data_IF_584533211070
#
_entry.id   IF_584533211070
#
_cell.length_a   1.000
_cell.length_b   1.000
_cell.length_c   1.000
_cell.angle_alpha   90.00
_cell.angle_beta   90.00
_cell.angle_gamma   90.00
#
_symmetry.space_group_name_H-M   'P 1'
#
loop_
_entity.id
_entity.type
_entity.pdbx_description
1 polymer ?
#
# COMPACT_ATOMS: atom_id res chain seq x y z
N UNK A 1 -7.60 -15.21 -2.97
CA UNK A 1 -8.10 -16.24 -4.02
C UNK A 1 -8.86 -16.39 -5.34
N UNK A 2 -9.13 -17.13 -6.03
CA UNK A 2 -10.26 -16.30 -6.63
C UNK A 2 -11.37 -15.45 -6.92
N UNK A 3 -11.86 -15.88 -5.65
CA UNK A 3 -13.39 -15.31 -5.42
C UNK A 3 -13.05 -13.44 -5.13
N UNK A 4 -11.80 -13.54 -4.44
CA UNK A 4 -10.78 -11.96 -4.98
C UNK A 4 -11.08 -11.47 -6.28
N UNK A 5 -10.46 -12.11 -6.53
CA UNK A 5 -10.43 -11.35 -8.29
C UNK A 5 -11.75 -11.47 -9.34
N UNK A 6 -13.00 -12.37 -8.47
CA UNK A 6 -14.11 -12.07 -8.91
C UNK A 6 -14.87 -10.70 -8.61
N UNK A 7 -15.28 -9.70 -10.14
CA UNK A 7 -15.66 -8.47 -10.20
C UNK A 7 -17.12 -8.54 -9.52
N UNK A 8 -17.79 -9.82 -9.45
CA UNK A 8 -19.12 -9.95 -9.19
C UNK A 8 -19.64 -10.46 -8.12
N UNK A 9 -18.86 -10.91 -7.58
CA UNK A 9 -18.77 -11.15 -5.74
C UNK A 9 -18.88 -10.08 -5.18
N UNK A 10 -20.46 -10.11 -4.70
CA UNK A 10 -20.48 -9.00 -3.44
C UNK A 10 -20.31 -9.53 -2.06
N UNK A 11 -20.45 -10.66 -2.01
CA UNK A 11 -20.81 -11.41 -0.42
C UNK A 11 -19.69 -10.90 0.17
N UNK A 12 -18.33 -11.01 -0.27
CA UNK A 12 -17.04 -10.73 0.27
C UNK A 12 -17.06 -8.85 0.71
N UNK A 13 -17.85 -8.29 -0.47
CA UNK A 13 -18.06 -7.11 0.42
C UNK A 13 -18.91 -7.06 1.46
N UNK A 14 -19.97 -7.12 1.49
CA UNK A 14 -20.79 -7.23 2.54
C UNK A 14 -19.89 -7.98 3.80
N UNK A 15 -19.60 -9.16 3.79
CA UNK A 15 -18.57 -9.99 4.89
C UNK A 15 -17.95 -8.72 5.30
N UNK A 16 -16.93 -8.33 4.54
CA UNK A 16 -15.83 -6.96 4.78
C UNK A 16 -16.38 -5.91 5.70
N UNK A 17 -17.26 -5.74 5.03
CA UNK A 17 -18.40 -4.35 5.59
C UNK A 17 -18.83 -4.81 6.96
N UNK A 18 -19.49 -5.75 7.42
CA UNK A 18 -19.66 -6.49 8.83
C UNK A 18 -18.68 -6.22 9.78
N UNK A 19 -17.18 -6.81 8.96
CA UNK A 19 -16.57 -6.96 9.51
C UNK A 19 -15.46 -5.52 10.32
N UNK A 20 -15.59 -4.94 9.46
CA UNK A 20 -15.15 -3.44 9.31
C UNK A 20 -15.93 -2.63 10.62
N UNK A 21 -17.46 -2.49 10.41
CA UNK A 21 -18.33 -2.26 11.44
C UNK A 21 -17.84 -2.77 12.81
N UNK A 22 -18.00 -4.09 12.70
CA UNK A 22 -17.59 -4.76 14.39
C UNK A 22 -16.19 -4.56 14.90
N UNK A 23 -15.70 -4.08 13.66
CA UNK A 23 -13.83 -3.88 14.62
C UNK A 23 -13.88 -2.44 14.95
N UNK A 24 -14.50 -1.15 13.84
CA UNK A 24 -14.86 0.05 14.54
C UNK A 24 -13.10 0.17 14.50
N UNK A 25 -12.35 0.01 13.40
CA UNK A 25 -10.88 0.83 13.41
C UNK A 25 -10.91 2.21 13.09
N UNK A 26 -9.58 2.82 13.77
CA UNK A 26 -8.91 4.25 13.65
C UNK A 26 -8.49 3.70 11.94
N UNK A 27 -7.54 3.16 11.31
CA UNK A 27 -6.88 2.78 10.93
C UNK A 27 -7.03 1.60 9.97
N UNK A 28 -6.57 1.44 8.49
CA UNK A 28 -6.82 0.35 8.07
C UNK A 28 -5.97 0.57 7.15
N UNK A 29 -4.65 -0.94 6.88
CA UNK A 29 -3.74 -0.90 6.03
C UNK A 29 -4.25 -2.59 5.45
N UNK A 30 -4.45 -2.01 3.85
CA UNK A 30 -4.11 -2.89 2.67
C UNK A 30 -3.23 -2.96 1.58
N UNK A 31 -3.21 -3.78 0.66
CA UNK A 31 -2.37 -3.91 -0.34
C UNK A 31 -2.40 -2.34 -1.49
N UNK A 32 -1.56 -2.02 -2.10
CA UNK A 32 -1.41 -0.73 -2.94
C UNK A 32 -2.70 -0.96 -4.15
N UNK A 33 -3.18 -0.65 -5.24
CA UNK A 33 -3.55 -0.37 -6.05
C UNK A 33 -2.87 -0.66 -7.77
N UNK A 34 -1.77 -0.24 -7.60
CA UNK A 34 -0.73 -0.76 -8.42
C UNK A 34 -0.14 -1.81 -8.30
N UNK A 35 -0.16 -2.85 -7.09
CA UNK A 35 0.09 -3.64 -7.17
C UNK A 35 0.44 -4.71 -8.45
N UNK A 36 1.49 -5.59 -8.54
CA UNK A 36 1.78 -6.98 -9.78
C UNK A 36 1.03 -7.93 -9.50
N UNK A 37 0.41 -8.09 -8.13
CA UNK A 37 -0.01 -8.94 -7.87
C UNK A 37 -2.09 -8.97 -7.91
N UNK A 38 -2.70 -9.89 -8.85
CA UNK A 38 -4.07 -9.22 -9.47
C UNK A 38 -4.95 -9.61 -7.85
N UNK A 39 -4.47 -10.33 -7.43
CA UNK A 39 -5.80 -10.48 -5.97
C UNK A 39 -4.97 -9.42 -5.11
N UNK A 40 -4.00 -9.13 -4.63
CA UNK A 40 -3.65 -7.91 -3.98
C UNK A 40 -5.00 -6.91 -4.68
N UNK A 41 -4.89 -6.09 -6.12
CA UNK A 41 -5.71 -5.22 -6.35
C UNK A 41 -7.29 -6.21 -6.13
N UNK A 42 -7.36 -6.87 -6.09
CA UNK A 42 -9.13 -7.51 -5.52
C UNK A 42 -9.11 -7.20 -4.63
N UNK A 43 -8.94 -7.30 -3.62
CA UNK A 43 -8.45 -7.39 -2.37
C UNK A 43 -9.12 -5.92 -1.71
N UNK A 44 -8.06 -4.88 -2.23
CA UNK A 44 -8.15 -3.56 -1.91
C UNK A 44 -9.33 -2.87 -2.96
N UNK A 45 -9.55 -3.19 -3.77
CA UNK A 45 -10.97 -2.80 -4.67
C UNK A 45 -12.01 -3.31 -3.65
N UNK A 46 -11.77 -4.57 -3.12
CA UNK A 46 -12.94 -4.99 -2.47
C UNK A 46 -13.53 -4.23 -1.12
N UNK A 47 -12.20 -4.37 -0.38
CA UNK A 47 -12.20 -3.08 0.85
C UNK A 47 -12.84 -1.89 1.46
N UNK A 48 -12.23 -1.13 -0.29
CA UNK A 48 -12.81 -0.17 -1.15
C UNK A 48 -14.40 0.33 -1.33
N UNK A 49 -14.54 -0.99 -1.53
CA UNK A 49 -16.03 -0.98 -1.73
C UNK A 49 -17.02 -1.15 -0.39
N UNK A 50 -16.56 -2.10 0.41
CA UNK A 50 -16.84 -2.37 1.37
C UNK A 50 -17.07 -0.93 2.31
N UNK A 51 -15.93 -0.28 2.27
CA UNK A 51 -16.05 1.24 2.96
C UNK A 51 -16.82 1.63 2.81
N UNK A 52 -17.18 1.73 1.25
CA UNK A 52 -18.35 2.82 0.63
C UNK A 52 -19.54 2.62 1.26
N UNK A 53 -19.67 0.97 1.54
CA UNK A 53 -21.26 0.69 2.36
C UNK A 53 -21.32 1.34 3.39
N UNK A 54 -20.49 1.31 4.38
CA UNK A 54 -20.66 1.99 5.65
C UNK A 54 -21.35 3.68 5.69
N UNK A 55 -21.98 3.55 6.95
CA UNK A 55 -21.88 5.04 7.20
C UNK A 55 -20.69 6.07 7.43
N UNK A 56 -21.01 7.33 7.39
CA UNK A 56 -20.07 7.96 7.54
C UNK A 56 -19.05 7.95 8.97
N UNK A 57 -20.00 7.70 10.03
CA UNK A 57 -19.94 7.63 11.61
C UNK A 57 -18.99 6.07 11.43
N UNK A 58 -18.70 5.24 10.73
CA UNK A 58 -17.94 4.04 10.84
C UNK A 58 -16.86 3.80 9.94
N UNK A 59 -16.70 5.00 9.23
CA UNK A 59 -15.38 5.00 8.42
C UNK A 59 -13.84 4.99 8.75
N UNK A 60 -13.19 4.63 8.74
CA UNK A 60 -11.58 4.75 9.35
C UNK A 60 -11.31 6.08 9.47
N UNK A 61 -10.46 6.40 9.97
CA UNK A 61 -9.93 7.79 9.60
C UNK A 61 -8.93 7.98 8.75
N UNK A 62 -8.17 6.43 8.17
CA UNK A 62 -7.22 6.78 7.38
C UNK A 62 -7.10 4.98 6.74
N UNK A 63 -7.10 5.01 5.48
CA UNK A 63 -6.59 3.76 4.57
C UNK A 63 -5.85 3.93 3.85
N UNK A 64 -4.81 2.99 3.98
CA UNK A 64 -3.25 2.83 3.29
C UNK A 64 -3.30 1.72 2.61
N UNK A 65 -2.71 1.71 1.43
CA UNK A 65 -2.44 0.91 0.44
C UNK A 65 -0.63 0.70 0.82
N UNK A 66 -0.33 -0.02 1.04
CA UNK A 66 0.75 -0.90 1.44
C UNK A 66 1.23 -1.30 -0.02
N UNK A 67 2.54 -0.82 0.18
CA UNK A 67 3.74 -1.66 -1.15
C UNK A 67 3.50 -3.15 0.06
N UNK A 68 3.91 -4.38 -1.18
CA UNK A 68 4.14 -5.71 -0.99
C UNK A 68 4.79 -6.38 -2.65
N UNK A 69 4.13 -6.30 -3.21
CA UNK A 69 4.42 -6.58 -4.60
C UNK A 69 5.32 -5.75 -5.95
N UNK A 70 4.61 -4.86 -5.61
CA UNK A 70 5.16 -3.77 -6.51
C UNK A 70 5.49 -2.73 -5.12
N UNK A 71 6.86 -2.04 -5.42
CA UNK A 71 7.38 -0.81 -4.78
C UNK A 71 6.30 0.45 -5.12
N UNK A 72 6.68 1.35 -4.31
CA UNK A 72 5.53 2.62 -4.34
C UNK A 72 7.12 3.97 -4.98
N UNK A 73 8.28 3.69 -5.32
CA UNK A 73 8.84 4.43 -5.26
C UNK A 73 9.27 5.08 -6.48
N UNK A 74 7.88 5.10 -7.34
CA UNK A 74 7.41 5.20 -8.80
C UNK A 74 6.34 6.19 -8.26
N UNK A 75 6.38 6.42 -6.89
CA UNK A 75 5.28 7.92 -6.39
C UNK A 75 6.30 8.99 -6.58
N UNK A 76 5.60 9.77 -6.26
CA UNK A 76 6.30 11.64 -6.20
C UNK A 76 6.62 11.60 -4.58
N UNK A 77 7.84 11.56 -4.14
CA UNK A 77 8.07 11.81 -2.67
C UNK A 77 7.12 12.35 -1.60
N UNK A 78 6.49 13.49 -2.13
CA UNK A 78 5.78 14.41 -1.23
C UNK A 78 4.30 13.53 -0.98
N UNK A 79 4.19 13.11 -2.09
CA UNK A 79 2.60 11.63 -2.43
C UNK A 79 3.17 10.34 -1.50
N UNK A 80 3.98 9.67 -0.91
CA UNK A 80 4.08 8.51 0.06
C UNK A 80 3.88 9.17 1.09
N UNK A 81 2.58 7.99 1.74
CA UNK A 81 2.65 8.08 3.12
C UNK A 81 4.07 7.41 3.48
N UNK A 82 4.55 7.82 4.45
CA UNK A 82 5.81 6.97 4.98
C UNK A 82 5.90 6.34 6.65
N UNK A 83 6.14 5.09 6.72
CA UNK A 83 6.13 4.63 7.94
C UNK A 83 7.57 4.58 8.56
N UNK A 84 7.68 5.01 9.66
CA UNK A 84 9.28 4.41 9.91
C UNK A 84 9.00 3.30 10.90
N UNK A 85 9.90 1.99 10.62
CA UNK A 85 9.75 0.85 11.37
C UNK A 85 11.04 0.28 11.84
N UNK A 86 11.79 1.58 12.20
CA UNK A 86 13.58 1.45 12.90
C UNK A 86 13.23 0.21 14.52
N UNK A 87 12.63 1.11 14.77
CA UNK A 87 12.19 0.48 16.18
C UNK A 87 12.54 -0.73 17.10
N UNK A 88 11.95 -1.95 15.74
CA UNK A 88 11.87 -3.01 16.32
C UNK A 88 12.04 -4.11 14.91
N UNK A 89 13.94 -3.99 15.05
CA UNK A 89 14.01 -4.99 13.55
C UNK A 89 14.10 -6.24 14.03
N UNK A 90 14.24 -6.59 14.82
CA UNK A 90 13.76 -8.65 15.47
C UNK A 90 12.53 -8.90 15.42
N UNK A 91 11.31 -8.08 15.94
CA UNK A 91 10.04 -8.49 15.63
C UNK A 91 9.95 -8.39 14.33
N UNK A 92 10.51 -7.29 13.51
CA UNK A 92 9.88 -7.29 12.24
C UNK A 92 10.56 -8.27 11.23
N UNK A 93 11.48 -8.96 11.20
CA UNK A 93 12.68 -10.26 10.99
C UNK A 93 11.87 -11.47 10.64
N UNK A 94 11.13 -11.72 12.40
CA UNK A 94 10.87 -13.07 12.83
C UNK A 94 8.94 -12.79 12.59
N UNK A 95 8.67 -11.82 12.50
CA UNK A 95 7.13 -11.93 11.58
C UNK A 95 7.13 -12.35 10.29
N UNK A 96 8.62 -11.59 9.61
CA UNK A 96 8.33 -12.40 8.45
C UNK A 96 8.71 -14.04 7.89
N UNK A 97 9.73 -14.30 8.65
CA UNK A 97 10.34 -15.62 8.84
C UNK A 97 9.40 -16.60 9.21
N UNK A 98 8.40 -16.03 10.00
CA UNK A 98 7.27 -17.51 10.16
C UNK A 98 6.75 -18.37 9.48
N UNK A 99 6.77 -17.25 8.08
CA UNK A 99 6.48 -18.09 6.75
C UNK A 99 7.78 -18.74 5.91
N UNK A 100 7.75 -19.73 6.48
CA UNK A 100 9.05 -21.03 6.04
C UNK A 100 8.89 -21.43 4.45
N UNK A 101 7.84 -21.99 4.37
CA UNK A 101 7.60 -22.01 3.12
C UNK A 101 7.52 -21.50 2.02
N UNK A 102 7.69 -20.01 2.13
CA UNK A 102 8.42 -18.54 1.13
C UNK A 102 9.73 -18.34 1.43
N UNK A 103 10.34 -18.88 2.34
CA UNK A 103 11.54 -18.94 2.65
C UNK A 103 12.74 -20.27 2.09
N UNK A 104 12.23 -21.60 2.31
CA UNK A 104 12.84 -22.71 2.16
C UNK A 104 12.81 -23.15 0.82
N UNK A 105 13.60 -23.32 -0.12
CA UNK A 105 13.32 -24.10 -1.18
C UNK A 105 13.39 -22.64 -2.47
N UNK A 106 14.02 -21.53 -2.30
CA UNK A 106 14.34 -20.93 -3.40
C UNK A 106 14.53 -19.22 -2.79
N UNK A 107 13.66 -18.40 -3.46
CA UNK A 107 13.28 -17.30 -2.73
C UNK A 107 13.47 -16.73 -1.34
N UNK A 108 14.06 -15.77 -1.29
CA UNK A 108 14.54 -15.34 0.24
C UNK A 108 13.31 -13.83 1.00
N UNK A 109 12.53 -14.40 0.63
CA UNK A 109 11.15 -13.10 0.81
C UNK A 109 11.65 -12.01 2.05
N UNK A 110 11.95 -12.90 3.22
CA UNK A 110 12.66 -12.45 4.34
C UNK A 110 13.69 -10.89 4.30
N UNK A 111 15.08 -11.73 3.53
CA UNK A 111 15.70 -10.60 2.80
C UNK A 111 15.81 -9.52 2.15
N UNK A 112 14.40 -9.85 0.93
CA UNK A 112 14.32 -8.96 0.31
C UNK A 112 13.32 -7.85 0.30
N UNK A 113 12.16 -8.28 1.93
CA UNK A 113 11.55 -7.37 2.51
C UNK A 113 12.22 -6.35 3.27
N UNK A 114 13.52 -7.14 4.30
CA UNK A 114 14.00 -6.53 5.08
C UNK A 114 14.90 -5.07 4.19
N UNK A 115 15.89 -5.96 3.13
CA UNK A 115 16.70 -5.10 2.08
C UNK A 115 15.65 -4.19 1.68
N UNK A 116 14.56 -3.74 1.18
CA UNK A 116 13.72 -3.05 0.64
C UNK A 116 13.77 -1.99 1.48
N UNK A 117 13.20 -2.28 2.91
CA UNK A 117 12.84 -1.24 3.80
C UNK A 117 14.15 -0.36 4.23
N UNK A 118 15.33 -1.13 4.71
CA UNK A 118 16.66 -0.09 4.24
C UNK A 118 17.13 0.39 2.91
N UNK A 119 16.31 0.02 1.89
CA UNK A 119 16.89 0.87 0.58
C UNK A 119 15.69 2.14 0.92
N UNK A 120 14.75 1.97 1.19
CA UNK A 120 13.67 2.94 1.16
C UNK A 120 14.31 4.07 2.39
N UNK A 121 15.09 3.65 3.64
CA UNK A 121 15.36 4.65 4.63
C UNK A 121 16.60 5.36 4.00
N UNK A 122 17.35 4.74 3.01
CA UNK A 122 18.74 4.99 2.29
C UNK A 122 18.19 6.29 1.48
N UNK A 123 17.10 5.81 0.47
CA UNK A 123 17.10 6.60 -1.16
C UNK A 123 15.83 7.73 -0.52
N UNK A 124 15.36 8.30 0.93
CA UNK A 124 14.29 8.71 0.50
C UNK A 124 14.50 10.47 0.85
N UNK A 125 15.67 10.22 1.16
CA UNK A 125 16.56 11.90 1.19
C UNK A 125 18.24 12.28 1.23
N UNK A 126 18.40 12.93 0.19
CA UNK A 126 19.53 13.09 -0.19
C UNK A 126 20.07 13.90 0.59
N UNK A 127 19.73 14.48 1.58
CA UNK A 127 20.30 15.48 2.70
C UNK A 127 19.86 15.53 3.97
N UNK A 128 18.92 14.47 4.31
CA UNK A 128 18.69 14.60 6.11
C UNK A 128 19.44 13.62 6.47
N UNK A 129 19.94 13.67 8.16
CA UNK A 129 20.36 13.15 8.68
C UNK A 129 20.01 12.09 9.11
N UNK A 130 20.19 10.94 8.97
CA UNK A 130 19.28 9.56 9.43
C UNK A 130 18.47 9.47 10.68
N UNK A 131 17.20 9.64 10.32
CA UNK A 131 16.39 9.73 11.53
C UNK A 131 15.55 7.71 11.47
N UNK A 132 15.56 7.18 10.04
CA UNK A 132 15.40 6.01 9.96
C UNK A 132 16.21 4.74 9.41
N UNK A 133 16.12 3.80 9.67
CA UNK A 133 17.22 2.78 9.29
C UNK A 133 15.82 1.94 8.82
N UNK A 134 14.74 1.99 8.90
CA UNK A 134 13.98 1.09 7.78
C UNK A 134 12.82 2.18 7.60
N UNK A 135 12.36 1.82 6.47
CA UNK A 135 11.21 2.79 6.04
C UNK A 135 10.06 1.74 5.30
N UNK A 136 9.00 1.66 5.12
CA UNK A 136 7.91 1.51 4.80
C UNK A 136 7.22 2.48 3.77
N UNK A 137 6.74 2.42 1.84
CA UNK A 137 5.85 3.25 1.60
C UNK A 137 4.32 2.82 1.71
N UNK A 138 3.13 3.66 2.04
CA UNK A 138 2.12 3.49 1.60
C UNK A 138 1.45 4.52 0.35
N UNK A 139 0.57 4.19 -0.03
CA UNK A 139 -0.42 5.24 -0.55
C UNK A 139 -1.85 5.54 0.20
N UNK A 140 -1.89 6.59 0.27
CA UNK A 140 -2.75 7.28 0.87
C UNK A 140 -4.29 6.60 0.12
N UNK A 141 -5.32 6.11 0.58
CA UNK A 141 -6.71 5.66 -0.02
C UNK A 141 -7.93 6.01 0.59
N UNK A 142 -7.58 6.79 1.74
CA UNK A 142 -8.28 7.67 2.28
C UNK A 142 -9.56 8.47 1.67
N UNK A 143 -8.72 9.33 0.73
CA UNK A 143 -10.09 10.07 -0.48
C UNK A 143 -10.86 8.80 -1.02
N UNK A 144 -10.78 8.05 -1.56
CA UNK A 144 -11.41 6.86 -2.13
C UNK A 144 -12.93 6.51 -1.07
N UNK A 145 -12.48 6.69 -0.20
CA UNK A 145 -13.84 6.12 0.49
C UNK A 145 -14.34 7.31 1.22
N UNK A 146 -13.67 8.46 1.41
CA UNK A 146 -14.45 9.66 2.16
C UNK A 146 -15.43 10.33 0.44
N UNK A 147 -15.16 10.17 -0.66
CA UNK A 147 -15.33 10.50 -1.71
C UNK A 147 -15.65 9.52 -2.95
N UNK A 148 -17.30 8.33 -2.20
CA UNK A 148 -17.57 7.75 -3.17
C UNK A 148 -17.48 7.72 -4.52
N UNK A 149 -17.64 8.96 -5.22
CA UNK A 149 -17.55 9.16 -6.87
C UNK A 149 -16.12 9.23 -7.87
N UNK A 150 -15.17 9.49 -6.79
CA UNK A 150 -13.91 8.96 -7.19
C UNK A 150 -13.47 7.60 -7.81
N UNK A 151 -13.38 7.60 -9.14
CA UNK A 151 -13.25 6.23 -9.53
C UNK A 151 -11.56 5.88 -9.18
N UNK A 152 -11.72 4.63 -8.95
CA UNK A 152 -10.50 3.36 -8.28
C UNK A 152 -9.51 3.63 -9.34
N UNK A 153 -9.54 3.77 -10.44
CA UNK A 153 -8.53 3.25 -11.80
C UNK A 153 -8.22 5.14 -12.04
N UNK A 154 -8.96 5.67 -12.60
CA UNK A 154 -8.56 7.26 -12.14
C UNK A 154 -7.39 7.62 -11.04
N UNK A 155 -7.95 7.65 -9.82
CA UNK A 155 -7.45 7.80 -8.65
C UNK A 155 -5.57 7.39 -8.98
N UNK A 156 -5.68 6.09 -9.33
CA UNK A 156 -4.28 5.73 -9.16
C UNK A 156 -3.50 5.53 -10.65
N UNK A 157 -4.26 6.06 -11.50
CA UNK A 157 -3.36 6.63 -13.56
C UNK A 157 -2.96 8.01 -13.11
N UNK A 158 -3.63 8.71 -12.23
CA UNK A 158 -3.05 10.40 -12.14
C UNK A 158 -1.97 10.20 -10.83
N UNK A 159 -1.64 9.23 -10.44
CA UNK A 159 -0.32 9.18 -9.85
C UNK A 159 1.29 8.75 -11.18
N UNK A 160 0.58 8.04 -11.60
CA UNK A 160 1.48 7.56 -12.78
C UNK A 160 1.76 9.02 -13.47
N UNK A 161 0.70 9.61 -14.04
CA UNK A 161 0.97 10.76 -14.75
C UNK A 161 1.14 11.65 -14.28
N UNK A 162 1.86 12.24 -13.35
CA UNK A 162 1.97 12.70 -12.56
C UNK A 162 4.10 12.55 -12.38
N UNK A 163 3.70 11.43 -12.08
CA UNK A 163 5.49 10.77 -12.17
C UNK A 163 6.01 10.86 -13.54
N UNK A 164 5.34 10.42 -14.54
CA UNK A 164 5.79 10.44 -15.57
C UNK A 164 6.21 12.08 -15.85
N UNK A 165 5.13 13.02 -15.66
CA UNK A 165 5.45 14.52 -15.89
C UNK A 165 6.47 14.58 -15.19
N UNK A 166 7.23 14.32 -13.51
CA UNK A 166 8.45 14.90 -13.12
C UNK A 166 9.56 14.22 -13.91
N UNK A 167 9.50 13.13 -14.06
CA UNK A 167 10.65 12.39 -14.73
C UNK A 167 10.67 13.23 -16.45
N UNK A 168 10.01 13.64 -17.27
CA UNK A 168 9.85 14.60 -18.41
C UNK A 168 10.43 16.00 -18.26
N UNK A 169 10.30 16.47 -16.88
CA UNK A 169 10.45 17.88 -16.48
C UNK A 169 11.93 17.57 -16.43
N UNK A 170 12.03 16.97 -15.51
CA UNK A 170 13.83 16.92 -14.88
C UNK A 170 14.61 16.39 -16.01
N UNK A 171 14.70 15.44 -16.81
CA UNK A 171 15.30 15.43 -18.14
C UNK A 171 15.28 16.57 -19.44
N UNK A 172 13.66 17.26 -19.51
CA UNK A 172 13.84 18.52 -20.08
C UNK A 172 14.78 19.46 -19.64
N UNK A 173 15.34 19.40 -18.27
CA UNK A 173 16.26 20.50 -17.46
C UNK A 173 17.99 20.79 -17.35
N UNK A 174 18.07 19.31 -17.93
CA UNK A 174 19.32 19.03 -18.24
C UNK A 174 20.10 18.72 -19.81
N UNK A 175 18.76 18.52 -20.74
CA UNK A 175 18.98 18.74 -22.08
C UNK A 175 18.51 19.80 -22.88
#
# INVERSE_FOLDING_TARGET
SAETKDPKNTEIVDELAELIKLANPEVIYTHNLADKHDTHIGVTTKVIKALRKLPKSALPKHVYGCEVWRDLDWMLDSEKVVFNVSERPNLAAALVEVFDSQIIGGKRYDLATQGRRVAHATYSTSHAVDQASALIFAMDLTPLILDPSLDIKSYVLDYIDRFKKDVSDRISKIL
#
